data_IF_222544596947
#
_entry.id   IF_222544596947
#
_cell.length_a   1.000
_cell.length_b   1.000
_cell.length_c   1.000
_cell.angle_alpha   90.00
_cell.angle_beta   90.00
_cell.angle_gamma   90.00
#
_symmetry.space_group_name_H-M   'P 1'
#
loop_
_entity.id
_entity.type
_entity.pdbx_description
1 polymer ?
#
# COMPACT_ATOMS: atom_id res chain seq x y z
N UNK A 1 29.38 -42.71 -13.21
CA UNK A 1 29.20 -41.42 -13.70
C UNK A 1 28.36 -40.48 -12.89
N UNK A 2 28.03 -39.96 -12.03
CA UNK A 2 27.37 -39.36 -11.29
C UNK A 2 27.34 -37.81 -11.53
N UNK A 3 26.43 -37.11 -12.80
CA UNK A 3 26.32 -35.51 -12.69
C UNK A 3 25.81 -35.41 -11.47
N UNK A 4 26.51 -34.22 -10.79
CA UNK A 4 26.43 -33.27 -10.10
C UNK A 4 25.21 -31.94 -10.78
N UNK A 5 24.66 -31.96 -9.96
CA UNK A 5 23.35 -30.64 -9.85
C UNK A 5 23.04 -30.14 -9.47
N UNK A 6 23.95 -29.61 -8.56
CA UNK A 6 23.75 -28.57 -6.92
C UNK A 6 24.71 -27.39 -7.70
N UNK A 7 23.78 -26.79 -8.50
CA UNK A 7 24.73 -24.97 -9.14
C UNK A 7 23.40 -24.55 -9.90
N UNK A 8 22.42 -23.87 -9.09
CA UNK A 8 22.17 -22.40 -9.49
C UNK A 8 20.55 -22.13 -8.58
N UNK A 9 21.15 -20.99 -8.43
CA UNK A 9 20.48 -20.05 -7.77
C UNK A 9 19.06 -20.19 -8.04
N UNK A 10 18.14 -20.24 -7.14
CA UNK A 10 16.49 -19.74 -7.40
C UNK A 10 16.13 -18.92 -6.15
N UNK A 11 16.31 -17.38 -6.56
CA UNK A 11 16.10 -16.17 -5.67
C UNK A 11 14.09 -15.98 -6.23
N UNK A 12 13.34 -16.03 -5.69
CA UNK A 12 11.97 -15.59 -6.16
C UNK A 12 11.32 -17.22 -6.46
N UNK A 13 10.10 -17.36 -5.30
CA UNK A 13 9.57 -18.45 -5.40
C UNK A 13 9.54 -20.07 -5.69
N UNK A 14 10.28 -20.58 -4.70
CA UNK A 14 10.24 -21.99 -4.90
C UNK A 14 9.21 -23.23 -4.12
N UNK A 15 8.70 -22.40 -3.01
CA UNK A 15 8.23 -23.13 -2.42
C UNK A 15 7.40 -24.04 -2.35
N UNK A 16 5.71 -23.66 -3.48
CA UNK A 16 4.90 -24.57 -3.51
C UNK A 16 4.96 -25.49 -4.75
N UNK A 17 6.33 -25.03 -5.80
CA UNK A 17 6.66 -26.23 -6.55
C UNK A 17 7.86 -27.32 -5.74
N UNK A 18 8.33 -26.74 -4.96
CA UNK A 18 9.24 -27.78 -4.40
C UNK A 18 8.32 -28.59 -3.56
N UNK A 19 6.97 -28.19 -2.57
CA UNK A 19 6.62 -28.55 -1.98
C UNK A 19 5.96 -29.79 -3.11
N UNK A 20 5.43 -29.25 -3.93
CA UNK A 20 4.41 -30.38 -5.01
C UNK A 20 5.53 -31.56 -5.05
N UNK A 21 6.52 -31.27 -5.64
CA UNK A 21 8.16 -31.92 -6.00
C UNK A 21 8.12 -33.16 -4.92
N UNK A 22 8.29 -32.69 -4.08
CA UNK A 22 8.54 -33.40 -2.58
C UNK A 22 7.94 -34.34 -2.25
N UNK A 23 5.96 -34.18 -2.37
CA UNK A 23 5.22 -34.63 -1.57
C UNK A 23 5.12 -35.84 -3.17
N UNK A 24 5.06 -35.59 -4.26
CA UNK A 24 4.85 -36.62 -5.07
C UNK A 24 5.88 -37.65 -5.02
N UNK A 25 7.37 -36.85 -4.86
CA UNK A 25 8.38 -38.07 -4.83
C UNK A 25 8.26 -39.12 -3.54
N UNK A 26 7.56 -38.85 -2.52
CA UNK A 26 7.01 -39.64 -0.78
C UNK A 26 6.00 -40.57 -1.69
N UNK A 27 5.26 -40.02 -2.52
CA UNK A 27 4.38 -40.61 -2.83
C UNK A 27 5.09 -42.22 -3.81
N UNK A 28 6.01 -42.32 -4.00
CA UNK A 28 6.52 -43.05 -4.88
C UNK A 28 7.32 -43.80 -4.26
N UNK A 29 7.66 -43.75 -2.72
CA UNK A 29 8.33 -44.66 -2.34
C UNK A 29 7.97 -45.14 -0.93
N UNK A 30 6.57 -44.57 -0.28
CA UNK A 30 6.71 -44.47 0.92
C UNK A 30 5.41 -45.86 1.08
N UNK A 31 5.19 -46.44 2.21
CA UNK A 31 4.33 -47.55 2.38
C UNK A 31 2.69 -47.17 1.82
N UNK A 32 2.03 -47.92 1.06
CA UNK A 32 0.68 -47.87 0.23
C UNK A 32 -0.14 -47.93 1.88
N UNK A 33 -0.56 -46.77 2.50
CA UNK A 33 -2.10 -47.14 2.84
C UNK A 33 -2.75 -46.04 2.05
N UNK A 34 -3.93 -46.60 2.05
CA UNK A 34 -5.08 -45.72 0.86
C UNK A 34 -5.28 -44.59 1.40
N UNK A 35 -5.33 -44.66 3.19
CA UNK A 35 -5.90 -43.29 3.53
C UNK A 35 -4.64 -42.55 3.63
N UNK A 36 -3.23 -42.83 3.22
CA UNK A 36 -2.30 -41.37 3.01
C UNK A 36 -2.46 -41.18 1.80
N UNK A 37 -2.88 -42.15 0.85
CA UNK A 37 -3.39 -41.51 -0.48
C UNK A 37 -3.93 -40.19 -1.08
N UNK A 38 -5.50 -40.67 0.15
CA UNK A 38 -6.46 -40.16 -0.22
C UNK A 38 -5.92 -38.58 0.77
N UNK A 39 -5.46 -38.75 1.88
CA UNK A 39 -4.92 -37.38 2.73
C UNK A 39 -3.90 -36.19 1.52
N UNK A 40 -2.99 -37.11 1.05
CA UNK A 40 -2.35 -36.37 0.04
C UNK A 40 -3.12 -35.50 -1.34
N UNK A 41 -3.95 -36.51 -1.95
CA UNK A 41 -4.82 -35.80 -2.30
C UNK A 41 -5.29 -34.65 -2.39
N UNK A 42 -6.52 -34.79 -1.44
CA UNK A 42 -6.86 -33.63 -0.19
C UNK A 42 -5.79 -32.51 -0.31
N UNK A 43 -4.99 -32.84 -0.18
CA UNK A 43 -3.79 -31.93 0.32
C UNK A 43 -3.23 -30.90 -0.61
N UNK A 44 -3.01 -31.39 -2.11
CA UNK A 44 -3.05 -31.47 -3.53
C UNK A 44 -4.12 -30.59 -3.98
N UNK A 45 -5.42 -30.71 -3.57
CA UNK A 45 -6.68 -30.03 -4.05
C UNK A 45 -6.49 -28.72 -3.09
N UNK A 46 -6.41 -28.80 -1.81
CA UNK A 46 -6.16 -27.44 -0.65
C UNK A 46 -5.36 -26.68 -1.33
N UNK A 47 -3.60 -26.96 -2.00
CA UNK A 47 -2.75 -26.57 -2.42
C UNK A 47 -3.12 -25.67 -4.06
N UNK A 48 -3.62 -26.53 -4.58
CA UNK A 48 -4.83 -25.58 -6.40
C UNK A 48 -5.64 -24.82 -5.40
N UNK A 49 -6.37 -24.79 -5.17
CA UNK A 49 -7.06 -24.43 -4.20
C UNK A 49 -6.62 -22.69 -4.10
N UNK A 50 -5.84 -22.91 -2.95
CA UNK A 50 -4.61 -21.51 -2.56
C UNK A 50 -3.97 -20.72 -3.49
N UNK A 51 -3.11 -21.89 -4.53
CA UNK A 51 -2.65 -20.98 -5.50
C UNK A 51 -3.63 -19.93 -6.40
N UNK A 52 -4.79 -20.74 -7.28
CA UNK A 52 -5.93 -20.13 -7.24
C UNK A 52 -6.35 -18.81 -6.75
N UNK A 53 -6.35 -18.77 -5.43
CA UNK A 53 -6.88 -17.62 -4.64
C UNK A 53 -5.64 -16.74 -4.76
N UNK A 54 -4.47 -17.13 -4.70
CA UNK A 54 -3.51 -15.83 -5.16
C UNK A 54 -3.33 -15.13 -6.29
N UNK A 55 -3.52 -15.99 -7.49
CA UNK A 55 -3.48 -15.18 -8.78
C UNK A 55 -4.67 -14.71 -8.84
N UNK A 56 -5.92 -14.89 -8.61
CA UNK A 56 -6.79 -14.15 -8.11
C UNK A 56 -6.58 -12.77 -7.06
N UNK A 57 -6.16 -12.40 -5.98
CA UNK A 57 -5.43 -11.56 -5.40
C UNK A 57 -4.82 -10.92 -6.15
N UNK A 58 -3.35 -11.08 -6.89
CA UNK A 58 -2.80 -10.51 -7.20
C UNK A 58 -3.08 -9.62 -8.65
N UNK A 59 -4.08 -10.31 -9.47
CA UNK A 59 -5.03 -9.53 -10.28
C UNK A 59 -5.90 -8.67 -10.27
N UNK A 60 -6.14 -8.89 -8.77
CA UNK A 60 -7.12 -7.62 -7.80
C UNK A 60 -6.25 -6.37 -7.73
N UNK A 61 -4.97 -6.87 -6.88
CA UNK A 61 -3.91 -5.43 -6.50
C UNK A 61 -3.19 -4.66 -8.06
N UNK A 62 -3.33 -5.45 -9.01
CA UNK A 62 -3.25 -4.86 -10.46
C UNK A 62 -4.12 -4.20 -11.24
N UNK A 63 -4.98 -4.60 -10.63
CA UNK A 63 -6.17 -3.63 -11.35
C UNK A 63 -6.53 -2.71 -10.31
N UNK A 64 -6.63 -2.11 -8.91
CA UNK A 64 -6.51 -1.56 -7.86
C UNK A 64 -5.46 -0.26 -8.45
N UNK A 65 -3.89 -0.80 -8.90
CA UNK A 65 -2.71 -0.12 -9.14
C UNK A 65 -2.96 0.30 -10.48
N UNK A 66 -3.92 0.07 -11.26
CA UNK A 66 -4.33 0.60 -12.81
C UNK A 66 -5.49 1.30 -12.07
N UNK A 67 -6.36 1.65 -10.94
CA UNK A 67 -7.24 2.54 -11.09
C UNK A 67 -6.40 3.70 -10.38
N UNK A 68 -5.71 3.57 -9.42
CA UNK A 68 -4.49 4.70 -9.00
C UNK A 68 -4.13 5.20 -9.81
N UNK A 69 -2.81 4.58 -11.46
CA UNK A 69 -2.25 5.41 -12.46
C UNK A 69 -3.58 5.77 -13.09
N UNK A 70 -4.81 5.10 -13.44
CA UNK A 70 -5.92 5.98 -14.60
C UNK A 70 -6.45 6.94 -13.22
N UNK A 71 -6.55 7.47 -12.18
CA UNK A 71 -6.94 8.70 -11.52
C UNK A 71 -6.01 9.65 -11.68
N UNK A 72 -4.70 9.71 -11.28
CA UNK A 72 -3.36 10.47 -11.28
C UNK A 72 -3.66 10.77 -13.54
N UNK A 73 -3.60 9.79 -13.94
CA UNK A 73 -3.93 10.08 -15.60
C UNK A 73 -5.09 10.95 -16.09
N UNK A 74 -6.47 10.82 -15.47
CA UNK A 74 -7.26 11.53 -15.52
C UNK A 74 -7.56 13.16 -15.01
N UNK A 75 -6.21 13.03 -13.59
CA UNK A 75 -6.27 14.47 -13.48
C UNK A 75 -5.23 15.42 -14.49
N UNK A 76 -4.16 14.44 -15.07
CA UNK A 76 -3.33 15.25 -15.95
C UNK A 76 -4.08 15.72 -17.11
N UNK A 77 -4.57 14.56 -17.65
CA UNK A 77 -5.86 14.89 -19.14
C UNK A 77 -6.72 16.11 -18.23
N UNK A 78 -7.21 15.83 -17.57
CA UNK A 78 -8.56 17.10 -17.66
C UNK A 78 -7.93 18.31 -16.95
N UNK A 79 -6.47 18.51 -16.66
CA UNK A 79 -5.96 19.81 -16.40
C UNK A 79 -5.70 20.51 -17.74
N UNK A 80 -5.08 19.58 -18.41
CA UNK A 80 -4.60 19.92 -19.67
C UNK A 80 -5.52 20.43 -20.96
N UNK A 81 -6.75 19.37 -20.45
CA UNK A 81 -7.66 19.76 -21.76
C UNK A 81 -8.56 21.35 -21.25
N UNK A 82 -8.71 21.45 -19.89
CA UNK A 82 -8.92 22.91 -18.99
C UNK A 82 -8.18 24.24 -19.99
N UNK A 83 -6.85 23.69 -20.13
CA UNK A 83 -6.07 24.71 -20.44
C UNK A 83 -6.27 24.79 -22.00
N UNK A 84 -5.99 24.09 -22.71
CA UNK A 84 -6.55 23.89 -24.12
C UNK A 84 -7.74 24.33 -24.43
N UNK A 85 -8.96 24.46 -23.68
CA UNK A 85 -10.64 24.62 -23.79
C UNK A 85 -10.20 26.17 -23.42
N UNK A 86 -9.76 26.45 -22.56
CA UNK A 86 -9.37 27.89 -22.22
C UNK A 86 -8.39 28.94 -22.87
N UNK A 87 -7.63 28.54 -23.30
CA UNK A 87 -6.71 28.93 -24.66
C UNK A 87 -7.74 29.46 -25.96
N UNK A 88 -8.50 28.47 -25.95
CA UNK A 88 -9.37 28.66 -27.28
C UNK A 88 -10.41 29.88 -27.29
N UNK A 89 -10.68 29.56 -26.01
CA UNK A 89 -11.92 30.78 -25.35
C UNK A 89 -11.67 30.56 -23.95
N UNK A 90 -11.28 31.98 -23.23
CA UNK A 90 -11.42 32.57 -22.18
C UNK A 90 -12.70 32.70 -21.32
N UNK A 91 -13.86 32.96 -22.08
CA UNK A 91 -14.97 32.88 -21.62
C UNK A 91 -15.73 31.92 -21.81
N UNK A 92 -15.27 30.19 -21.75
CA UNK A 92 -16.27 29.35 -22.14
C UNK A 92 -16.40 28.74 -20.55
N UNK A 93 -17.64 29.26 -20.21
CA UNK A 93 -18.43 29.13 -18.90
C UNK A 93 -17.63 26.87 -18.40
N UNK A 94 -18.35 26.38 -19.21
CA UNK A 94 -18.15 24.74 -18.63
C UNK A 94 -16.40 24.40 -18.37
N UNK A 95 -15.43 25.42 -18.12
CA UNK A 95 -14.02 24.83 -18.61
C UNK A 95 -13.94 25.77 -17.08
N UNK A 96 -14.56 27.21 -16.80
CA UNK A 96 -14.52 27.59 -16.02
C UNK A 96 -14.79 27.49 -14.77
N UNK A 97 -16.14 26.60 -14.56
CA UNK A 97 -17.22 25.80 -13.94
C UNK A 97 -16.06 24.42 -13.06
N UNK A 98 -16.09 23.40 -14.28
CA UNK A 98 -14.60 22.50 -14.10
C UNK A 98 -13.56 22.91 -12.87
N UNK A 99 -12.41 24.30 -13.60
CA UNK A 99 -11.48 24.52 -13.20
C UNK A 99 -11.74 25.20 -11.54
N UNK A 100 -12.70 25.51 -11.45
CA UNK A 100 -13.42 26.42 -10.01
C UNK A 100 -13.47 25.16 -8.88
N UNK A 101 -14.02 24.14 -9.46
CA UNK A 101 -14.46 22.70 -8.56
C UNK A 101 -13.37 21.97 -8.35
N UNK A 102 -12.57 21.86 -9.55
CA UNK A 102 -10.94 20.95 -9.46
C UNK A 102 -9.71 21.49 -8.38
N UNK A 103 -9.87 23.04 -8.34
CA UNK A 103 -8.84 24.43 -7.83
C UNK A 103 -8.65 23.70 -6.83
N UNK A 104 -9.55 23.75 -5.69
CA UNK A 104 -9.13 23.74 -4.23
C UNK A 104 -8.72 21.90 -3.97
N UNK A 105 -9.37 21.38 -4.54
CA UNK A 105 -8.90 19.65 -4.51
C UNK A 105 -7.02 19.57 -5.20
N UNK A 106 -6.18 20.39 -5.73
CA UNK A 106 -5.28 20.69 -6.60
C UNK A 106 -4.82 21.34 -5.49
N UNK A 107 -4.86 22.39 -5.20
CA UNK A 107 -4.34 23.51 -4.49
C UNK A 107 -3.73 22.38 -2.82
N UNK A 108 -5.02 21.43 -2.39
CA UNK A 108 -4.44 20.33 -1.30
C UNK A 108 -3.61 19.99 -1.44
N UNK A 109 -3.64 19.22 -2.30
CA UNK A 109 -2.61 18.10 -3.16
C UNK A 109 -1.15 19.02 -3.28
N UNK A 110 -1.11 20.14 -4.14
CA UNK A 110 -0.18 20.54 -4.45
C UNK A 110 0.68 21.80 -3.41
N UNK A 111 -0.02 22.17 -2.78
CA UNK A 111 -0.10 23.34 -2.18
C UNK A 111 -0.25 24.49 -2.35
N UNK A 112 -0.85 25.67 -1.69
CA UNK A 112 -1.34 26.94 -1.44
C UNK A 112 -1.59 27.53 -0.25
N UNK A 113 -1.96 28.68 -0.22
CA UNK A 113 -2.66 29.89 0.85
C UNK A 113 -1.52 29.25 1.76
N UNK A 114 -0.45 29.20 1.65
CA UNK A 114 0.41 29.09 3.22
C UNK A 114 0.58 27.34 3.01
N UNK A 115 -0.36 26.36 2.81
CA UNK A 115 0.06 25.29 2.77
C UNK A 115 1.26 24.22 1.82
N UNK A 116 2.23 23.85 2.92
CA UNK A 116 3.24 23.20 1.62
C UNK A 116 2.56 22.04 1.05
N UNK A 117 2.92 21.64 -0.22
CA UNK A 117 2.79 20.26 -0.81
C UNK A 117 2.73 19.13 0.22
N UNK A 118 1.60 18.54 -0.37
CA UNK A 118 1.64 16.63 0.41
C UNK A 118 2.08 16.40 -0.46
N UNK A 119 2.21 16.02 -2.19
CA UNK A 119 2.57 15.52 -3.26
C UNK A 119 3.49 16.44 -4.45
N UNK A 120 4.55 15.92 -4.63
CA UNK A 120 5.29 16.83 -5.90
C UNK A 120 6.10 15.48 -6.89
N UNK A 121 5.24 15.67 -8.11
CA UNK A 121 5.23 14.66 -9.20
C UNK A 121 4.95 13.65 -8.73
N UNK A 122 3.73 13.15 -7.89
CA UNK A 122 3.30 12.13 -7.60
C UNK A 122 3.69 11.59 -6.47
N UNK A 123 4.75 11.92 -6.06
CA UNK A 123 5.34 11.47 -4.71
C UNK A 123 5.09 12.29 -3.29
N UNK A 124 5.55 11.65 -2.11
CA UNK A 124 5.57 12.51 -1.11
C UNK A 124 6.35 13.81 -1.36
N UNK A 125 5.64 14.78 -0.75
CA UNK A 125 7.24 16.28 -0.64
C UNK A 125 8.07 15.99 -0.12
N UNK A 126 9.03 16.52 0.76
CA UNK A 126 10.14 16.12 1.31
C UNK A 126 9.99 16.24 2.92
N UNK A 127 8.79 17.24 3.11
CA UNK A 127 8.45 17.73 4.46
C UNK A 127 6.85 17.08 4.65
N UNK A 128 6.45 16.47 4.05
CA UNK A 128 5.12 15.20 4.34
C UNK A 128 6.30 14.17 4.90
N UNK A 129 7.43 13.48 3.86
CA UNK A 129 7.81 12.77 3.97
C UNK A 129 9.05 12.22 5.46
N UNK A 130 9.33 13.27 5.93
CA UNK A 130 9.95 13.85 7.17
C UNK A 130 8.77 13.77 8.02
N UNK A 131 8.02 14.36 8.07
CA UNK A 131 6.57 14.17 8.98
C UNK A 131 6.11 12.69 9.31
N UNK A 132 6.14 11.95 8.29
CA UNK A 132 5.97 10.42 8.27
C UNK A 132 6.62 9.83 8.77
N UNK A 133 8.08 9.61 8.51
CA UNK A 133 9.19 9.05 8.98
C UNK A 133 9.29 9.61 10.95
N UNK A 134 9.27 10.63 11.21
CA UNK A 134 8.82 10.60 12.43
C UNK A 134 7.94 10.06 13.22
N UNK A 135 6.49 9.75 12.69
CA UNK A 135 5.59 9.28 12.96
C UNK A 135 5.68 7.95 12.79
N UNK A 136 6.08 7.32 12.17
CA UNK A 136 6.52 5.85 11.95
C UNK A 136 7.56 5.64 13.00
N UNK A 137 8.50 5.92 13.57
CA UNK A 137 9.55 5.91 14.27
C UNK A 137 9.15 6.20 15.66
N UNK A 138 7.76 7.03 16.19
CA UNK A 138 7.48 7.09 16.97
C UNK A 138 6.18 5.76 17.63
N UNK A 139 5.79 4.85 16.44
CA UNK A 139 5.11 3.73 16.74
C UNK A 139 6.09 2.51 16.77
N UNK A 140 6.77 2.28 16.00
CA UNK A 140 7.94 1.39 15.86
C UNK A 140 8.88 1.30 17.57
N UNK A 141 8.37 0.71 18.49
CA UNK A 141 8.37 0.51 19.64
C UNK A 141 10.09 -0.38 20.24
N UNK A 142 10.06 -0.97 19.27
CA UNK A 142 11.15 -1.93 19.81
C UNK A 142 12.47 -1.56 18.58
N UNK A 143 12.03 -1.04 17.20
CA UNK A 143 13.62 -0.55 16.54
C UNK A 143 13.52 -1.16 15.47
N UNK A 144 12.71 -2.08 15.52
CA UNK A 144 13.17 -3.51 14.12
C UNK A 144 12.78 -2.71 12.23
N UNK A 145 11.96 -1.65 12.55
CA UNK A 145 11.93 -0.62 10.91
C UNK A 145 10.29 -1.35 10.81
N UNK A 146 9.80 -2.32 11.36
CA UNK A 146 8.51 -2.53 11.16
C UNK A 146 7.02 -2.52 11.99
N UNK A 147 6.02 -1.83 12.09
CA UNK A 147 4.99 -2.12 12.44
C UNK A 147 4.17 -2.99 12.63
N UNK A 148 4.46 -4.01 13.89
CA UNK A 148 4.01 -4.82 14.06
C UNK A 148 2.28 -4.50 14.46
N UNK A 149 1.33 -5.76 14.61
CA UNK A 149 0.13 -5.53 14.88
C UNK A 149 -0.30 -4.74 16.07
N UNK A 150 0.31 -4.97 16.48
CA UNK A 150 -0.03 -4.02 18.30
C UNK A 150 0.57 -2.59 17.96
N UNK A 151 1.76 -2.02 17.21
CA UNK A 151 2.19 -1.12 16.80
C UNK A 151 0.82 -0.26 15.99
N UNK A 152 0.84 -1.04 14.59
CA UNK A 152 -0.17 -0.43 14.03
C UNK A 152 -0.87 -0.02 14.37
N UNK A 153 -2.06 -1.28 15.12
CA UNK A 153 -3.04 -0.62 15.84
C UNK A 153 -3.16 0.03 16.78
N UNK A 154 -2.61 1.07 17.59
CA UNK A 154 -2.06 2.05 18.45
C UNK A 154 -2.27 3.25 17.53
N UNK A 155 -1.39 3.45 16.30
CA UNK A 155 -1.48 4.19 15.48
C UNK A 155 -2.50 4.81 14.72
N UNK A 156 -3.50 3.37 14.00
CA UNK A 156 -4.77 3.39 13.97
C UNK A 156 -5.84 4.06 15.09
N UNK A 157 -5.71 3.64 16.41
CA UNK A 157 -6.33 4.29 17.47
C UNK A 157 -6.36 5.86 17.39
N UNK A 158 -4.79 6.08 17.82
CA UNK A 158 -4.74 7.38 17.64
C UNK A 158 -5.12 8.38 16.70
N UNK A 159 -4.42 7.85 15.39
CA UNK A 159 -5.07 8.93 14.51
C UNK A 159 -7.02 8.99 14.35
N UNK A 160 -7.86 7.66 14.90
CA UNK A 160 -9.28 8.02 14.75
C UNK A 160 -9.95 8.37 15.82
N UNK A 161 -9.30 8.47 16.64
CA UNK A 161 -9.79 8.39 17.98
C UNK A 161 -10.56 7.77 18.64
N UNK A 162 -10.74 6.43 18.12
CA UNK A 162 -11.98 5.28 18.37
C UNK A 162 -11.19 4.29 19.24
N UNK A 163 -12.19 3.13 18.89
CA UNK A 163 -11.55 1.73 19.95
C UNK A 163 -10.87 1.19 18.87
N UNK A 164 -10.21 0.03 19.46
CA UNK A 164 -9.27 -0.92 18.63
C UNK A 164 -9.49 -1.50 17.67
N UNK A 165 -8.82 -1.06 16.25
CA UNK A 165 -9.25 -1.60 14.91
C UNK A 165 -9.49 -3.24 14.85
N UNK A 166 -10.58 -4.06 13.95
CA UNK A 166 -10.23 -5.44 13.75
C UNK A 166 -8.51 -5.32 13.43
N UNK A 167 -8.47 -7.18 13.80
CA UNK A 167 -7.29 -7.75 13.30
C UNK A 167 -7.47 -7.50 11.25
N UNK A 168 -8.22 -8.27 11.29
CA UNK A 168 -8.62 -8.24 9.40
C UNK A 168 -8.63 -7.05 9.32
N UNK A 169 -8.68 -5.69 9.50
CA UNK A 169 -8.64 -4.21 9.02
C UNK A 169 -6.69 -4.43 9.22
N UNK A 170 -6.39 -4.71 10.04
CA UNK A 170 -4.96 -4.32 10.44
C UNK A 170 -3.57 -5.08 8.99
N UNK A 171 -4.34 -6.59 9.87
CA UNK A 171 -3.60 -7.62 8.14
C UNK A 171 -3.89 -7.35 7.48
N UNK A 172 -5.14 -6.45 6.40
CA UNK A 172 -5.38 -6.14 4.75
C UNK A 172 -4.59 -5.11 4.61
N UNK A 173 -4.47 -3.52 5.64
CA UNK A 173 -3.48 -2.77 5.05
C UNK A 173 -1.66 -2.99 5.23
N UNK A 174 -1.37 -3.78 6.24
CA UNK A 174 -0.18 -4.60 6.24
C UNK A 174 0.44 -5.64 4.67
N UNK A 175 -0.94 -6.37 4.46
CA UNK A 175 -0.55 -7.45 3.46
C UNK A 175 -0.86 -6.12 2.17
N UNK A 176 -1.72 -5.15 2.06
CA UNK A 176 -1.65 -4.42 0.62
C UNK A 176 -0.38 -3.63 0.90
N UNK A 177 0.26 -3.16 1.44
CA UNK A 177 1.41 -2.35 1.75
C UNK A 177 2.62 -2.99 1.64
N UNK A 178 2.73 -3.93 2.66
CA UNK A 178 3.91 -4.74 2.83
C UNK A 178 4.04 -6.26 2.84
N UNK A 179 3.81 -6.73 1.61
CA UNK A 179 3.10 -8.05 1.28
C UNK A 179 4.22 -9.08 1.57
N UNK A 180 5.68 -8.46 1.01
CA UNK A 180 6.62 -9.34 1.49
C UNK A 180 7.46 -9.47 2.80
N UNK A 181 6.73 -8.62 3.69
CA UNK A 181 7.42 -8.51 5.05
C UNK A 181 6.63 -9.26 6.05
N UNK A 182 7.12 -10.65 6.48
CA UNK A 182 6.41 -10.99 7.61
C UNK A 182 6.25 -10.46 9.12
N UNK A 183 7.06 -9.43 9.43
CA UNK A 183 7.15 -8.91 10.94
C UNK A 183 6.07 -7.96 10.63
N UNK A 184 5.70 -7.29 9.41
CA UNK A 184 4.72 -5.86 9.84
C UNK A 184 4.67 -5.37 8.76
N UNK A 185 4.27 -3.48 9.35
CA UNK A 185 4.44 -2.97 7.69
C UNK A 185 5.49 -2.02 8.07
N UNK A 186 6.64 -2.31 7.11
CA UNK A 186 7.42 -1.12 6.57
C UNK A 186 7.41 -0.28 6.60
N UNK A 187 8.43 1.02 6.91
CA UNK A 187 8.34 2.37 6.48
C UNK A 187 8.39 2.44 5.23
N UNK A 188 8.79 1.78 3.99
CA UNK A 188 8.34 2.04 2.88
C UNK A 188 6.64 1.49 2.72
N UNK A 189 6.50 0.57 2.99
CA UNK A 189 4.72 0.62 2.99
C UNK A 189 3.92 1.44 3.22
N UNK A 190 4.24 1.87 4.55
CA UNK A 190 3.77 3.11 5.55
C UNK A 190 3.58 4.31 4.46
N UNK A 191 4.94 5.03 3.72
CA UNK A 191 4.86 5.74 3.02
C UNK A 191 3.96 5.79 2.04
N UNK A 192 4.13 4.29 0.97
CA UNK A 192 3.29 4.15 0.19
C UNK A 192 1.51 4.57 0.50
N UNK A 193 1.21 3.94 1.73
CA UNK A 193 -0.05 3.94 2.12
C UNK A 193 -0.53 5.58 2.35
N UNK A 194 0.32 6.36 2.40
CA UNK A 194 0.49 7.56 2.85
C UNK A 194 0.11 8.51 1.06
N UNK A 195 1.41 8.42 0.21
CA UNK A 195 0.71 8.36 -0.84
C UNK A 195 -0.60 8.43 -1.42
N UNK A 196 -1.14 6.90 -1.43
CA UNK A 196 -2.40 6.70 -1.65
C UNK A 196 -3.73 7.39 -0.92
N UNK A 197 -3.26 8.01 0.54
CA UNK A 197 -4.17 8.67 1.41
C UNK A 197 -4.12 10.22 1.15
N UNK A 198 -2.97 10.63 0.39
CA UNK A 198 -2.76 11.91 0.46
C UNK A 198 -3.01 12.08 -1.11
N UNK A 199 -3.47 11.66 -2.07
CA UNK A 199 -3.94 11.40 -3.35
C UNK A 199 -6.24 11.59 -3.21
N UNK A 200 -6.27 10.84 -2.31
CA UNK A 200 -7.46 10.70 -1.95
C UNK A 200 -8.63 11.39 -1.46
N UNK A 201 -7.87 11.62 0.01
CA UNK A 201 -8.08 12.85 0.97
C UNK A 201 -7.10 13.23 1.57
N UNK A 202 -6.85 14.51 0.86
CA UNK A 202 -5.11 15.20 1.27
C UNK A 202 -5.82 16.12 2.71
N UNK A 203 -6.90 16.64 2.63
CA UNK A 203 -7.61 16.98 3.68
C UNK A 203 -7.67 16.19 5.31
N UNK A 204 -7.74 15.13 5.10
CA UNK A 204 -8.12 13.98 5.89
C UNK A 204 -6.17 13.47 6.62
N UNK A 205 -5.31 13.16 5.64
CA UNK A 205 -3.95 13.26 5.96
C UNK A 205 -3.26 14.12 6.68
N UNK A 206 -3.97 15.89 6.44
CA UNK A 206 -3.55 16.92 7.04
C UNK A 206 -3.72 16.66 8.63
N UNK A 207 -5.35 16.80 8.71
CA UNK A 207 -5.76 16.42 10.31
C UNK A 207 -5.53 15.36 10.83
N UNK A 208 -5.07 14.22 10.40
CA UNK A 208 -4.43 12.99 10.68
C UNK A 208 -2.98 13.52 11.43
N UNK A 209 -2.16 14.03 11.00
CA UNK A 209 -0.58 15.19 10.98
C UNK A 209 -0.96 15.91 12.34
N UNK A 210 -2.31 16.71 11.88
CA UNK A 210 -1.89 17.12 13.42
C UNK A 210 -2.50 16.67 14.42
N UNK A 211 -3.70 15.49 14.53
CA UNK A 211 -3.60 15.05 15.68
C UNK A 211 -2.55 14.47 16.37
N UNK A 212 -1.60 13.87 15.09
CA UNK A 212 0.21 13.96 15.74
C UNK A 212 0.83 14.80 16.38
N UNK A 213 0.55 15.64 16.26
CA UNK A 213 1.44 17.05 17.31
C UNK A 213 2.05 17.78 16.24
N UNK A 214 2.09 17.63 14.33
CA UNK A 214 2.27 18.34 12.90
C UNK A 214 1.32 19.56 12.77
N UNK A 215 2.25 20.72 12.54
CA UNK A 215 1.42 21.75 11.56
C UNK A 215 0.79 21.24 10.47
N UNK A 216 -0.86 21.54 10.68
CA UNK A 216 -1.66 20.87 8.97
C UNK A 216 -0.77 21.65 8.00
N UNK A 217 -0.19 22.93 7.70
CA UNK A 217 0.12 23.88 6.64
C UNK A 217 1.25 23.48 6.41
N UNK A 218 2.35 23.36 7.42
CA UNK A 218 3.79 23.33 7.52
C UNK A 218 4.46 22.19 7.15
N UNK A 219 3.56 21.00 7.71
CA UNK A 219 4.18 19.69 8.29
C UNK A 219 5.30 19.03 8.97
N UNK A 220 5.34 20.67 10.08
CA UNK A 220 6.46 20.49 10.93
C UNK A 220 6.25 20.09 12.44
N UNK A 221 7.15 19.29 13.08
CA UNK A 221 6.07 18.83 14.58
C UNK A 221 6.01 20.51 15.17
N UNK A 222 4.83 20.80 15.89
CA UNK A 222 4.48 21.50 16.70
C UNK A 222 5.54 21.24 18.13
N UNK A 223 6.16 22.34 18.57
CA UNK A 223 6.83 22.02 19.74
C UNK A 223 6.17 22.03 20.90
N UNK A 224 6.23 20.95 21.48
CA UNK A 224 5.29 20.47 22.86
C UNK A 224 5.35 21.59 23.60
N UNK A 225 4.17 22.07 24.53
CA UNK A 225 4.26 23.55 25.03
C UNK A 225 4.29 22.62 26.56
#
# INVERSE_FOLDING_TARGET
MDVDVDGLCAASYPSVLQAKYRMKHQLRYGSNSEAAVRQTERAGEYLDTAHALIQQFQATQELLLLEEATLKLIHVIASKLLDLCLGLDPTYQPALDLRAEIAPILQEVQGGDGNVPLLVNGKLSAPLRKALEQLFRRYDRDYDGYLNLAELGQFVVATNGGGRPPLGMLRGLWQTFSPECPQGLSLEGFLDFFVQQSLQEPVETRKDLQKHGFDAKALTRLATV
#
